data_IF_800091833350
#
_entry.id   IF_800091833350
#
_cell.length_a   1.000
_cell.length_b   1.000
_cell.length_c   1.000
_cell.angle_alpha   90.00
_cell.angle_beta   90.00
_cell.angle_gamma   90.00
#
_symmetry.space_group_name_H-M   'P 1'
#
loop_
_entity.id
_entity.type
_entity.pdbx_description
1 polymer ?
#
# COMPACT_ATOMS: atom_id res chain seq x y z
N UNK A 1 -0.25 7.75 16.14
CA UNK A 1 -0.54 6.47 15.31
C UNK A 1 -1.76 5.93 15.10
N UNK A 2 -1.79 5.05 14.35
CA UNK A 2 -3.04 4.39 14.03
C UNK A 2 -3.79 2.86 15.01
N UNK A 3 -2.73 2.20 15.45
CA UNK A 3 -2.65 1.43 16.50
C UNK A 3 -2.55 1.72 17.82
N UNK A 4 -3.54 0.98 19.09
CA UNK A 4 -2.97 1.41 20.32
C UNK A 4 -2.57 0.32 20.95
N UNK A 5 -2.09 -0.89 20.41
CA UNK A 5 -2.19 -2.13 20.43
C UNK A 5 -0.88 -2.23 21.25
N UNK A 6 0.29 -1.62 20.98
CA UNK A 6 1.69 -1.35 21.70
C UNK A 6 1.42 -1.02 22.81
N UNK A 7 0.15 0.07 23.36
CA UNK A 7 -0.21 0.40 24.87
C UNK A 7 -1.07 0.09 25.72
N UNK A 8 -0.39 -0.15 26.93
CA UNK A 8 -1.28 -0.88 28.30
C UNK A 8 -2.59 -0.05 28.22
N UNK A 9 -3.66 -0.03 27.56
CA UNK A 9 -5.07 0.22 27.46
C UNK A 9 -5.39 0.86 29.27
N UNK A 10 -5.77 -0.70 30.18
CA UNK A 10 -6.33 -0.91 31.43
C UNK A 10 -5.14 0.35 32.50
N UNK A 11 -4.00 0.05 32.25
CA UNK A 11 -2.66 0.39 33.17
C UNK A 11 -3.10 2.13 33.01
N UNK A 12 -3.15 3.01 31.68
CA UNK A 12 -3.26 4.10 31.23
C UNK A 12 -4.83 4.44 31.83
N UNK A 13 -5.58 3.97 31.46
CA UNK A 13 -7.19 4.47 32.40
C UNK A 13 -7.07 4.40 33.73
N UNK A 14 -6.89 3.77 34.33
CA UNK A 14 -6.15 3.54 36.54
C UNK A 14 -5.60 4.35 36.68
N UNK A 15 -4.40 5.11 35.61
CA UNK A 15 -3.73 6.47 36.06
C UNK A 15 -4.37 7.86 35.55
N UNK A 16 -5.68 7.52 35.03
CA UNK A 16 -6.73 8.98 34.66
C UNK A 16 -6.01 9.43 33.51
N UNK A 17 -4.89 8.53 32.37
CA UNK A 17 -4.04 8.96 31.70
C UNK A 17 -5.12 9.02 30.40
N UNK A 18 -5.45 9.58 29.29
CA UNK A 18 -6.29 9.33 28.18
C UNK A 18 -5.06 9.25 26.74
N UNK A 19 -5.19 8.01 26.34
CA UNK A 19 -4.58 7.60 24.97
C UNK A 19 -5.53 7.98 23.81
N UNK A 20 -4.99 8.20 22.92
CA UNK A 20 -6.02 8.74 21.68
C UNK A 20 -4.96 8.71 20.33
N UNK A 21 -5.77 7.73 19.54
CA UNK A 21 -5.17 7.46 18.12
C UNK A 21 -6.15 8.38 17.03
N UNK A 22 -5.63 8.26 15.70
CA UNK A 22 -6.13 8.85 14.58
C UNK A 22 -6.74 7.66 13.84
N UNK A 23 -7.66 7.28 13.99
CA UNK A 23 -7.79 6.03 12.61
C UNK A 23 -8.27 7.59 11.78
N UNK A 24 -8.27 6.19 10.40
CA UNK A 24 -8.25 7.11 9.39
C UNK A 24 -7.35 7.96 8.37
N UNK A 25 -6.65 8.33 9.35
CA UNK A 25 -5.54 9.49 8.78
C UNK A 25 -4.59 9.12 7.33
N UNK A 26 -4.81 8.12 7.63
CA UNK A 26 -3.58 7.64 6.31
C UNK A 26 -4.44 7.02 5.08
N UNK A 27 -6.08 6.93 4.90
CA UNK A 27 -6.52 5.86 4.34
C UNK A 27 -6.39 6.25 2.48
N UNK A 28 -5.97 7.13 2.23
CA UNK A 28 -5.61 8.18 1.09
C UNK A 28 -4.01 7.71 0.49
N UNK A 29 -3.02 7.89 1.29
CA UNK A 29 -1.98 7.58 1.37
C UNK A 29 -1.49 5.75 0.88
N UNK A 30 -2.43 5.42 2.02
CA UNK A 30 -2.42 3.70 2.08
C UNK A 30 -2.44 3.48 0.35
N UNK A 31 -3.81 3.96 0.31
CA UNK A 31 -4.45 3.17 -0.99
C UNK A 31 -3.84 3.53 -2.20
N UNK A 32 -2.86 4.97 -2.51
CA UNK A 32 -2.08 5.28 -2.63
C UNK A 32 -0.72 4.65 -3.38
N UNK A 33 -0.33 3.98 -2.50
CA UNK A 33 0.64 3.30 -2.05
C UNK A 33 0.34 1.48 -2.21
N UNK A 34 -0.51 1.44 -2.04
CA UNK A 34 -1.26 0.17 -3.18
C UNK A 34 -1.06 0.06 -4.03
N UNK A 35 -1.72 0.81 -5.02
CA UNK A 35 -1.85 1.16 -6.57
C UNK A 35 -0.43 1.38 -6.88
N UNK A 36 0.52 2.26 -6.02
CA UNK A 36 1.71 2.30 -6.81
C UNK A 36 2.63 0.73 -6.58
N UNK A 37 2.79 0.04 -5.90
CA UNK A 37 2.85 -1.58 -5.53
C UNK A 37 2.09 -2.60 -6.51
N UNK A 38 1.17 -1.46 -7.11
CA UNK A 38 0.76 -3.13 -8.20
C UNK A 38 1.66 -2.76 -9.36
N UNK A 39 1.54 -1.13 -9.81
CA UNK A 39 2.29 -1.49 -10.78
C UNK A 39 4.17 -1.46 -11.01
N UNK A 40 4.53 -1.37 -9.74
CA UNK A 40 5.93 -1.74 -9.44
C UNK A 40 5.92 -3.17 -9.57
N UNK A 41 5.13 -3.83 -9.04
CA UNK A 41 5.08 -5.20 -9.79
C UNK A 41 4.77 -6.31 -11.06
N UNK A 42 4.01 -5.26 -11.43
CA UNK A 42 3.23 -5.01 -12.58
C UNK A 42 4.67 -5.03 -13.80
N UNK A 43 5.74 -3.94 -13.34
CA UNK A 43 6.61 -3.89 -14.18
C UNK A 43 8.27 -3.98 -13.45
N UNK A 44 8.14 -4.70 -12.90
CA UNK A 44 9.71 -5.53 -11.81
C UNK A 44 10.65 -4.36 -11.70
N UNK A 45 9.75 -2.97 -11.26
CA UNK A 45 10.44 -1.95 -10.75
C UNK A 45 11.78 -2.06 -9.51
N UNK A 46 11.55 -2.82 -8.76
CA UNK A 46 12.59 -3.16 -7.48
C UNK A 46 13.90 -3.77 -8.31
N UNK A 47 13.49 -5.14 -9.28
CA UNK A 47 14.63 -5.55 -9.72
C UNK A 47 15.18 -5.35 -11.11
N UNK A 48 14.53 -4.15 -11.54
CA UNK A 48 14.97 -3.90 -12.50
C UNK A 48 15.91 -2.69 -12.10
N UNK A 49 15.15 -1.75 -11.16
CA UNK A 49 16.33 -1.09 -10.52
C UNK A 49 17.92 -1.00 -9.83
N UNK A 50 17.78 -2.50 -9.22
CA UNK A 50 18.88 -3.37 -8.71
C UNK A 50 19.64 -3.29 -9.83
N UNK A 51 19.15 -3.98 -10.82
CA UNK A 51 19.66 -4.35 -12.45
C UNK A 51 20.70 -3.13 -12.87
N UNK A 52 19.83 -1.76 -13.13
CA UNK A 52 20.47 -0.53 -13.67
C UNK A 52 21.42 -0.37 -12.85
N UNK A 53 21.03 -0.20 -11.75
CA UNK A 53 22.58 0.31 -10.30
C UNK A 53 23.81 -1.00 -10.70
N UNK A 54 23.28 -2.21 -10.78
CA UNK A 54 24.56 -2.89 -11.01
C UNK A 54 25.45 -2.53 -12.23
N UNK A 55 25.04 -1.63 -13.19
CA UNK A 55 25.24 -1.97 -14.50
C UNK A 55 24.63 -2.45 -15.76
N UNK A 56 23.72 -2.74 -15.64
CA UNK A 56 23.15 -4.07 -16.48
C UNK A 56 22.05 -3.22 -17.22
N UNK A 57 21.96 -3.61 -18.59
CA UNK A 57 20.49 -3.24 -19.31
C UNK A 57 19.78 -4.24 -19.78
N UNK A 58 19.00 -5.21 -19.11
CA UNK A 58 18.23 -6.06 -19.34
C UNK A 58 17.19 -5.77 -19.69
N UNK A 59 16.95 -5.47 -21.03
CA UNK A 59 15.52 -4.79 -21.60
C UNK A 59 14.56 -5.83 -21.51
N UNK A 60 15.17 -6.94 -22.33
CA UNK A 60 14.22 -8.04 -22.66
C UNK A 60 14.11 -9.03 -21.35
N UNK A 61 14.65 -8.71 -19.99
CA UNK A 61 14.07 -9.48 -18.52
C UNK A 61 12.92 -9.08 -18.27
N UNK A 62 13.09 -7.58 -18.34
CA UNK A 62 11.92 -6.71 -17.42
C UNK A 62 10.63 -5.90 -18.21
N UNK A 63 9.89 -6.43 -19.40
CA UNK A 63 9.09 -6.24 -20.01
C UNK A 63 7.87 -5.91 -19.28
N UNK A 64 7.38 -6.61 -18.26
CA UNK A 64 6.59 -6.68 -17.31
C UNK A 64 5.28 -7.04 -18.07
N UNK A 65 3.87 -6.72 -17.22
CA UNK A 65 2.65 -6.78 -17.99
C UNK A 65 2.24 -5.82 -17.95
N UNK A 66 1.12 -5.09 -19.02
CA UNK A 66 0.21 -4.03 -18.81
C UNK A 66 -1.33 -4.90 -17.93
N UNK A 67 -1.53 -3.61 -17.14
CA UNK A 67 -2.44 -4.09 -16.09
C UNK A 67 -4.04 -3.61 -16.38
N UNK A 68 -4.27 -2.94 -18.07
CA UNK A 68 -5.27 -2.32 -18.60
C UNK A 68 -6.19 -3.77 -18.58
N UNK A 69 -7.65 -3.29 -18.19
CA UNK A 69 -8.69 -4.59 -18.74
C UNK A 69 -8.57 -5.87 -17.73
N UNK A 70 -7.35 -5.81 -17.28
CA UNK A 70 -7.16 -6.78 -16.43
C UNK A 70 -7.91 -6.96 -14.71
N UNK A 71 -8.74 -8.03 -14.07
CA UNK A 71 -9.64 -7.82 -12.93
C UNK A 71 -8.81 -7.68 -11.52
N UNK A 72 -9.04 -6.14 -11.06
CA UNK A 72 -8.45 -6.22 -9.80
C UNK A 72 -9.87 -6.95 -8.50
N UNK A 73 -8.59 -7.62 -8.13
CA UNK A 73 -9.67 -8.18 -6.77
C UNK A 73 -9.25 -7.42 -5.79
N UNK A 74 -10.05 -7.17 -4.91
CA UNK A 74 -10.20 -6.37 -3.83
C UNK A 74 -10.82 -7.46 -2.31
N UNK A 75 -10.15 -7.68 -1.38
CA UNK A 75 -9.98 -8.12 -0.25
C UNK A 75 -10.46 -7.47 0.51
N UNK A 76 -12.11 -6.94 1.25
CA UNK A 76 -12.03 -5.60 2.32
C UNK A 76 -12.30 -4.81 2.00
N UNK A 77 -13.71 -4.24 1.67
CA UNK A 77 -13.31 -2.86 0.76
C UNK A 77 -14.61 -1.73 1.88
N UNK A 78 -13.38 -1.91 2.97
CA UNK A 78 -13.42 -0.82 4.00
C UNK A 78 -12.97 0.58 3.44
N UNK A 79 -12.69 1.80 4.06
CA UNK A 79 -12.13 2.71 3.79
C UNK A 79 -11.27 2.71 2.50
N UNK A 80 -9.96 1.88 3.08
CA UNK A 80 -9.31 2.14 2.03
C UNK A 80 -9.34 1.14 0.29
N UNK A 81 -9.97 0.11 1.25
CA UNK A 81 -10.65 -0.66 0.14
C UNK A 81 -10.93 0.19 -0.97
N UNK A 82 -12.00 0.81 -0.41
CA UNK A 82 -12.97 1.55 -1.85
C UNK A 82 -12.21 2.46 -2.56
N UNK A 83 -11.81 2.85 -1.71
CA UNK A 83 -10.29 3.89 -2.80
C UNK A 83 -9.42 3.48 -3.95
N UNK A 84 -9.39 2.08 -3.34
CA UNK A 84 -8.15 1.37 -4.13
C UNK A 84 -8.75 1.07 -5.34
N UNK A 85 -10.13 0.39 -5.30
CA UNK A 85 -11.73 0.18 -6.24
C UNK A 85 -12.05 1.24 -7.42
N UNK A 86 -12.04 2.19 -6.37
CA UNK A 86 -12.08 3.09 -7.19
C UNK A 86 -11.37 4.29 -8.46
N UNK A 87 -10.21 4.08 -7.55
CA UNK A 87 -8.96 4.20 -8.71
C UNK A 87 -8.67 2.95 -9.25
N UNK A 88 -8.77 1.90 -9.33
CA UNK A 88 -8.33 0.83 -10.42
C UNK A 88 -9.27 0.35 -10.98
N UNK A 89 -10.32 1.28 -11.21
CA UNK A 89 -11.49 1.79 -12.73
C UNK A 89 -10.91 2.27 -13.61
N UNK A 90 -9.54 3.15 -13.81
CA UNK A 90 -8.98 4.11 -14.25
C UNK A 90 -7.55 3.62 -14.61
N UNK A 91 -7.18 2.02 -14.23
CA UNK A 91 -5.86 1.52 -14.66
C UNK A 91 -6.13 0.26 -15.75
#
# INVERSE_FOLDING_TARGET
GISTLSTPMPAASRKGIIVMNTPFGNSITTAEHAVAMIFALARQIPEANASTHAGRWEKNRFMGVEITGKTLGVIGCGNIGSIVATRGVGL
#
